data_IF_668921084872
#
_entry.id   IF_668921084872
#
_cell.length_a   1.000
_cell.length_b   1.000
_cell.length_c   1.000
_cell.angle_alpha   90.00
_cell.angle_beta   90.00
_cell.angle_gamma   90.00
#
_symmetry.space_group_name_H-M   'P 1'
#
loop_
_entity.id
_entity.type
_entity.pdbx_description
1 polymer ?
#
# COMPACT_ATOMS: atom_id res chain seq x y z
N UNK A 1 -35.33 -34.80 -5.26
CA UNK A 1 -33.89 -34.98 -4.39
C UNK A 1 -32.71 -33.78 -4.26
N UNK A 2 -32.83 -33.26 -3.41
CA UNK A 2 -32.12 -32.06 -2.87
C UNK A 2 -30.56 -33.38 -2.36
N UNK A 3 -29.60 -33.18 -2.07
CA UNK A 3 -28.60 -33.24 -1.39
C UNK A 3 -27.22 -32.55 -1.97
N UNK A 4 -27.11 -31.68 -2.24
CA UNK A 4 -25.83 -31.30 -1.12
C UNK A 4 -24.63 -29.71 -1.79
N UNK A 5 -24.77 -29.23 -1.69
CA UNK A 5 -24.06 -27.88 -1.20
C UNK A 5 -22.24 -28.41 -1.30
N UNK A 6 -21.42 -28.52 -1.83
CA UNK A 6 -20.13 -28.00 -2.00
C UNK A 6 -19.74 -26.52 -2.30
N UNK A 7 -20.19 -25.95 -1.63
CA UNK A 7 -20.28 -24.77 -1.73
C UNK A 7 -18.33 -24.30 -0.88
N UNK A 8 -17.73 -25.31 -1.69
CA UNK A 8 -16.11 -24.84 -1.61
C UNK A 8 -15.29 -24.08 -2.26
N UNK A 9 -15.59 -23.73 -3.25
CA UNK A 9 -15.47 -22.22 -4.55
C UNK A 9 -15.01 -20.93 -3.70
N UNK A 10 -15.24 -20.62 -2.46
CA UNK A 10 -15.49 -19.74 -1.79
C UNK A 10 -14.39 -19.60 -0.20
N UNK A 11 -13.14 -20.15 -1.18
CA UNK A 11 -11.88 -19.28 -0.10
C UNK A 11 -10.69 -18.60 -0.98
N UNK A 12 -10.64 -17.68 -1.56
CA UNK A 12 -10.14 -16.91 -1.85
C UNK A 12 -10.59 -15.53 -1.59
N UNK A 13 -9.91 -14.63 -0.25
CA UNK A 13 -9.91 -13.16 0.06
C UNK A 13 -10.83 -12.95 0.93
N UNK A 14 -10.96 -13.68 1.82
CA UNK A 14 -12.07 -13.07 3.26
C UNK A 14 -10.91 -12.77 3.70
N UNK A 15 -10.53 -11.50 3.36
CA UNK A 15 -9.89 -9.89 3.97
C UNK A 15 -11.03 -8.87 3.59
N UNK A 16 -12.09 -9.05 4.14
CA UNK A 16 -13.79 -8.37 3.87
C UNK A 16 -13.24 -7.39 4.74
N UNK A 17 -12.21 -6.53 5.03
CA UNK A 17 -11.48 -5.99 6.64
C UNK A 17 -11.84 -4.59 5.77
N UNK A 18 -13.04 -3.78 6.32
CA UNK A 18 -13.44 -1.83 6.45
C UNK A 18 -12.12 -1.77 5.82
N UNK A 19 -12.16 -0.30 5.43
CA UNK A 19 -12.43 0.61 5.99
C UNK A 19 -12.95 1.56 4.16
N UNK A 20 -14.19 2.39 4.29
CA UNK A 20 -15.11 3.76 3.25
C UNK A 20 -14.04 4.25 3.67
N UNK A 21 -12.74 4.80 4.48
CA UNK A 21 -12.82 6.11 5.01
C UNK A 21 -11.30 6.07 4.54
N UNK A 22 -10.79 8.00 4.78
CA UNK A 22 -9.18 8.06 4.16
C UNK A 22 -8.38 7.42 4.78
N UNK A 23 -8.00 6.63 4.04
CA UNK A 23 -6.17 6.48 4.51
C UNK A 23 -5.82 6.55 5.71
N UNK A 24 -6.30 6.41 7.04
CA UNK A 24 -5.51 6.18 8.02
C UNK A 24 -5.10 5.40 8.35
N UNK A 25 -3.56 5.96 8.70
CA UNK A 25 -2.39 4.26 9.09
C UNK A 25 -2.68 3.45 10.18
N UNK A 26 -3.96 3.47 10.99
CA UNK A 26 -4.57 2.67 12.31
C UNK A 26 -3.78 1.29 12.18
N UNK A 27 -3.07 0.83 12.90
CA UNK A 27 -2.62 -0.65 13.06
C UNK A 27 -3.42 -1.03 14.45
N UNK A 28 -4.09 -1.85 14.40
CA UNK A 28 -4.58 -2.72 15.80
C UNK A 28 -3.50 -3.54 16.15
N UNK A 29 -2.86 -3.60 17.69
CA UNK A 29 -2.37 -4.36 18.12
C UNK A 29 -2.62 -5.53 18.17
N UNK A 30 -2.29 -6.60 18.70
CA UNK A 30 -2.28 -7.97 19.04
C UNK A 30 -2.17 -8.41 20.23
N UNK A 31 -2.92 -8.80 21.21
CA UNK A 31 -2.46 -9.66 22.75
C UNK A 31 -0.92 -10.18 22.36
N UNK A 32 -0.62 -10.92 21.56
CA UNK A 32 0.73 -11.89 21.55
C UNK A 32 1.95 -11.05 21.11
N UNK A 33 1.90 -9.96 20.92
CA UNK A 33 2.67 -8.90 20.27
C UNK A 33 4.05 -8.33 21.26
N UNK A 34 5.40 -8.76 20.48
CA UNK A 34 6.17 -7.50 21.27
C UNK A 34 5.60 -6.23 21.03
N UNK A 35 5.67 -4.76 21.61
CA UNK A 35 5.43 -3.65 21.38
C UNK A 35 6.66 -3.32 20.33
N UNK A 36 7.95 -3.63 20.09
CA UNK A 36 8.79 -3.36 19.05
C UNK A 36 8.19 -3.96 17.41
N UNK A 37 7.63 -5.29 17.89
CA UNK A 37 6.96 -6.02 16.48
C UNK A 37 5.82 -4.79 15.93
N UNK A 38 5.07 -4.36 16.89
CA UNK A 38 3.86 -3.28 15.95
C UNK A 38 4.26 -2.13 16.01
N UNK A 39 5.44 -1.69 16.29
CA UNK A 39 5.86 -0.30 15.98
C UNK A 39 6.49 -0.93 14.36
N UNK A 40 7.47 -1.74 13.95
CA UNK A 40 7.80 -2.44 12.72
C UNK A 40 6.71 -2.00 11.76
N UNK A 41 5.14 -2.89 12.08
CA UNK A 41 4.12 -2.89 11.18
C UNK A 41 3.70 -1.40 11.07
N UNK A 42 3.71 -0.86 12.05
CA UNK A 42 3.19 0.82 11.91
C UNK A 42 3.97 1.43 11.09
N UNK A 43 5.25 1.25 11.47
CA UNK A 43 6.38 2.31 10.17
C UNK A 43 6.44 1.61 9.02
N UNK A 44 5.92 0.38 8.49
CA UNK A 44 5.69 -0.69 7.23
C UNK A 44 4.60 -0.02 6.93
N UNK A 45 3.64 -0.12 7.23
CA UNK A 45 1.80 0.63 6.83
C UNK A 45 2.18 1.57 6.25
N UNK A 46 3.17 2.91 7.56
CA UNK A 46 2.78 4.16 6.74
C UNK A 46 4.42 4.35 5.82
N UNK A 47 4.97 4.26 5.52
CA UNK A 47 6.03 3.65 4.44
C UNK A 47 5.48 3.13 3.23
N UNK A 48 3.97 2.08 3.19
CA UNK A 48 3.58 1.09 2.04
C UNK A 48 2.47 2.43 1.32
N UNK A 49 1.94 3.24 2.56
CA UNK A 49 0.53 4.10 2.15
C UNK A 49 1.19 5.66 1.44
N UNK A 50 2.53 5.51 1.37
CA UNK A 50 3.20 6.52 1.17
C UNK A 50 2.72 8.05 1.53
N UNK A 51 1.57 8.67 2.17
CA UNK A 51 1.52 9.37 2.75
C UNK A 51 2.18 10.92 2.70
N UNK A 52 3.17 10.91 3.57
CA UNK A 52 4.10 11.86 3.70
C UNK A 52 4.76 11.75 2.23
N UNK A 53 5.15 11.08 1.42
CA UNK A 53 5.02 11.73 0.24
C UNK A 53 4.49 12.41 -0.81
N UNK A 54 3.36 11.74 -1.14
CA UNK A 54 1.98 12.84 -1.32
C UNK A 54 2.28 14.53 -0.93
N UNK A 55 2.26 14.53 0.58
CA UNK A 55 2.42 15.79 1.11
C UNK A 55 2.90 16.44 1.23
N UNK A 56 4.24 15.93 0.98
CA UNK A 56 5.51 16.43 0.62
C UNK A 56 5.71 17.26 -0.96
N UNK A 57 4.74 15.95 -1.75
CA UNK A 57 4.77 16.50 -3.32
C UNK A 57 3.86 17.72 -3.54
N UNK A 58 2.79 17.50 -3.03
CA UNK A 58 1.67 18.65 -2.70
C UNK A 58 1.48 20.19 -1.84
N UNK A 59 2.71 19.97 -1.60
CA UNK A 59 3.06 21.69 -0.65
C UNK A 59 3.19 22.59 -1.69
N UNK A 60 3.46 22.17 -2.90
CA UNK A 60 3.69 23.67 -4.35
C UNK A 60 2.73 23.03 -5.10
N UNK A 61 2.83 24.60 -6.60
CA UNK A 61 1.78 23.98 -6.99
C UNK A 61 2.53 23.32 -8.56
N UNK A 62 2.71 22.48 -9.20
CA UNK A 62 3.58 21.96 -9.83
C UNK A 62 2.07 22.11 -11.31
N UNK A 63 2.98 22.59 -12.34
CA UNK A 63 2.62 22.66 -13.43
C UNK A 63 1.96 21.25 -14.06
N UNK A 64 1.16 20.71 -15.04
CA UNK A 64 0.85 19.31 -15.47
C UNK A 64 1.84 18.85 -16.62
N UNK A 65 2.26 19.79 -16.85
CA UNK A 65 3.45 19.20 -17.94
C UNK A 65 4.82 18.74 -17.50
N UNK A 66 5.30 19.74 -16.21
CA UNK A 66 6.21 19.36 -15.14
C UNK A 66 6.26 18.17 -14.55
N UNK A 67 5.02 18.24 -13.91
CA UNK A 67 4.69 16.86 -13.56
C UNK A 67 4.96 15.14 -14.55
N UNK A 68 4.37 15.44 -15.83
CA UNK A 68 4.42 14.44 -16.59
C UNK A 68 6.08 14.54 -17.32
N UNK A 69 6.80 15.13 -16.91
CA UNK A 69 8.29 14.96 -17.49
C UNK A 69 8.78 14.61 -16.03
N UNK A 70 8.62 14.56 -15.00
CA UNK A 70 9.06 14.03 -13.58
C UNK A 70 9.02 13.17 -13.48
N UNK A 71 7.48 12.27 -14.26
CA UNK A 71 7.45 11.14 -13.89
C UNK A 71 8.01 10.21 -14.97
N UNK A 72 8.25 10.61 -16.23
CA UNK A 72 8.69 9.84 -16.86
C UNK A 72 10.43 9.77 -16.83
N UNK A 73 10.67 10.93 -16.37
CA UNK A 73 12.49 10.61 -15.77
C UNK A 73 12.72 9.75 -14.85
N UNK A 74 11.29 9.81 -13.87
CA UNK A 74 11.53 8.62 -12.49
C UNK A 74 11.37 7.12 -12.87
N UNK A 75 10.62 7.22 -14.10
CA UNK A 75 9.83 5.73 -14.35
C UNK A 75 11.51 5.68 -15.14
N UNK A 76 12.55 6.01 -16.15
CA UNK A 76 13.64 5.29 -16.54
C UNK A 76 14.31 5.48 -15.50
N UNK A 77 14.79 6.42 -14.74
CA UNK A 77 15.77 6.32 -13.75
C UNK A 77 15.30 4.78 -12.73
N UNK A 78 14.20 4.17 -12.55
CA UNK A 78 13.46 3.10 -12.00
C UNK A 78 13.76 1.92 -12.90
N UNK A 79 12.98 1.93 -13.96
CA UNK A 79 13.73 0.85 -15.09
C UNK A 79 15.28 0.40 -14.83
N UNK A 80 16.23 1.79 -15.21
CA UNK A 80 17.92 1.82 -14.80
C UNK A 80 18.05 0.59 -13.93
N UNK A 81 17.74 1.29 -12.62
CA UNK A 81 18.28 0.32 -11.27
C UNK A 81 17.33 -1.19 -11.28
N UNK A 82 16.36 -1.48 -11.97
CA UNK A 82 16.04 -2.92 -12.11
C UNK A 82 16.95 -3.73 -13.06
N UNK A 83 17.73 -3.30 -13.79
CA UNK A 83 18.50 -3.50 -14.55
C UNK A 83 20.04 -4.56 -14.64
N UNK A 84 19.83 -3.19 -13.10
CA UNK A 84 21.74 -3.10 -12.71
C UNK A 84 22.00 -4.49 -12.05
N UNK A 85 21.10 -5.68 -11.67
CA UNK A 85 21.08 -6.71 -10.47
C UNK A 85 21.36 -7.80 -11.90
N UNK A 86 21.74 -8.12 -13.08
CA UNK A 86 22.05 -8.96 -13.79
C UNK A 86 24.13 -8.55 -14.28
#
# INVERSE_FOLDING_TARGET
MTKDRDLSTLACCTNRFTDSEPVSVGIKVRDNESIDRALRRFKRAVNRSRVLRIYRGNMAYVKPSEERRLAKEKALRNARKRNRYY
#
